data_IF_924168732912
#
_entry.id   IF_924168732912
#
_cell.length_a   1.000
_cell.length_b   1.000
_cell.length_c   1.000
_cell.angle_alpha   90.00
_cell.angle_beta   90.00
_cell.angle_gamma   90.00
#
_symmetry.space_group_name_H-M   'P 1'
#
loop_
_entity.id
_entity.type
_entity.pdbx_description
1 polymer ?
#
# COMPACT_ATOMS: atom_id res chain seq x y z
N UNK A 1 -7.17 -1.23 -5.41
CA UNK A 1 -6.07 -1.85 -6.84
C UNK A 1 -7.19 -2.04 -7.76
N UNK A 2 -6.68 -1.93 -8.94
CA UNK A 2 -6.89 -2.56 -10.19
C UNK A 2 -6.97 -3.90 -10.13
N UNK A 3 -7.91 -4.83 -11.15
CA UNK A 3 -8.29 -5.85 -10.93
C UNK A 3 -7.08 -6.70 -11.41
N UNK A 4 -6.77 -6.38 -12.75
CA UNK A 4 -5.06 -6.33 -13.63
C UNK A 4 -4.03 -6.63 -12.60
N UNK A 5 -4.18 -6.01 -11.86
CA UNK A 5 -3.16 -5.30 -10.82
C UNK A 5 -2.73 -7.20 -9.71
N UNK A 6 -3.85 -6.97 -9.24
CA UNK A 6 -4.24 -8.28 -8.35
C UNK A 6 -3.94 -9.67 -8.93
N UNK A 7 -4.81 -9.80 -10.36
CA UNK A 7 -4.10 -11.32 -10.92
C UNK A 7 -2.67 -11.03 -11.37
N UNK A 8 -2.49 -10.49 -11.55
CA UNK A 8 -0.50 -10.10 -11.95
C UNK A 8 0.34 -10.49 -10.75
N UNK A 9 -0.25 -10.23 -9.27
CA UNK A 9 0.22 -10.25 -8.14
C UNK A 9 0.02 -11.65 -7.80
N UNK A 10 -1.05 -12.34 -8.28
CA UNK A 10 -1.69 -14.08 -7.91
C UNK A 10 -1.03 -14.60 -8.68
N UNK A 11 -0.61 -14.72 -10.01
CA UNK A 11 0.20 -15.42 -10.55
C UNK A 11 1.97 -15.38 -10.17
N UNK A 12 2.17 -14.44 -9.97
CA UNK A 12 3.31 -14.56 -9.46
C UNK A 12 4.08 -15.09 -8.20
N UNK A 13 2.45 -15.52 -7.56
CA UNK A 13 3.10 -16.59 -6.60
C UNK A 13 3.61 -17.81 -6.70
N UNK A 14 3.53 -18.64 -8.22
CA UNK A 14 4.53 -19.26 -8.39
C UNK A 14 5.96 -19.05 -9.08
N UNK A 15 6.01 -18.28 -8.71
CA UNK A 15 7.64 -17.76 -9.30
C UNK A 15 8.92 -18.43 -7.78
N UNK A 16 9.60 -18.72 -8.34
CA UNK A 16 11.06 -18.41 -7.36
C UNK A 16 10.99 -17.44 -6.59
N UNK A 17 10.70 -16.32 -6.87
CA UNK A 17 10.78 -15.14 -6.41
C UNK A 17 9.52 -14.59 -5.61
N UNK A 18 8.40 -14.91 -5.13
CA UNK A 18 7.25 -14.63 -4.80
C UNK A 18 7.04 -13.03 -3.83
N UNK A 19 8.21 -12.49 -3.41
CA UNK A 19 8.47 -11.37 -2.42
C UNK A 19 7.85 -9.91 -3.97
N UNK A 20 6.97 -8.95 -3.25
CA UNK A 20 6.93 -7.83 -3.76
C UNK A 20 6.69 -7.01 -2.76
N UNK A 21 6.97 -5.59 -3.68
CA UNK A 21 6.83 -4.17 -2.84
C UNK A 21 5.36 -3.81 -2.77
N UNK A 22 5.49 -3.00 -1.81
CA UNK A 22 4.66 -1.51 -2.27
C UNK A 22 5.00 -0.46 -1.53
N UNK A 23 4.74 0.72 -2.40
CA UNK A 23 5.92 1.71 -1.88
C UNK A 23 5.21 2.79 -1.63
N UNK A 24 5.30 3.39 -0.52
CA UNK A 24 4.31 4.79 0.03
C UNK A 24 5.00 5.82 0.53
N UNK A 25 4.44 7.00 0.25
CA UNK A 25 4.72 8.62 0.63
C UNK A 25 4.95 9.00 1.70
N UNK A 26 4.71 7.92 2.68
CA UNK A 26 4.46 8.29 4.47
C UNK A 26 4.16 7.12 5.14
N UNK A 27 5.23 6.93 6.22
CA UNK A 27 5.05 6.26 6.79
C UNK A 27 4.26 5.83 7.25
N UNK A 28 3.28 4.17 7.62
CA UNK A 28 2.03 4.26 8.29
C UNK A 28 2.35 4.14 9.84
N UNK A 29 1.59 5.06 10.73
CA UNK A 29 2.03 5.03 12.43
C UNK A 29 1.91 3.32 12.89
N UNK A 30 0.48 2.77 12.64
CA UNK A 30 0.48 1.24 13.19
C UNK A 30 1.33 0.84 12.78
N UNK A 31 2.03 0.66 12.09
CA UNK A 31 3.09 -0.24 11.55
C UNK A 31 4.40 0.11 12.32
N UNK A 32 4.60 0.82 13.18
CA UNK A 32 5.52 1.19 14.24
C UNK A 32 5.14 -0.11 15.68
N UNK A 33 4.51 -0.64 15.76
CA UNK A 33 3.48 -1.38 16.59
C UNK A 33 3.92 -3.05 16.45
N UNK A 34 4.45 -3.62 17.51
CA UNK A 34 5.00 -5.10 17.08
C UNK A 34 3.35 -5.74 17.27
N UNK A 35 3.83 -6.40 16.07
CA UNK A 35 2.61 -7.69 15.51
C UNK A 35 2.24 -7.92 14.15
N UNK A 36 2.04 -9.00 13.51
CA UNK A 36 1.49 -9.15 12.63
C UNK A 36 0.88 -7.79 11.74
N UNK A 37 1.88 -7.91 11.12
CA UNK A 37 0.86 -6.45 9.63
C UNK A 37 0.47 -7.00 8.25
N UNK A 38 -0.71 -5.97 7.81
CA UNK A 38 -1.10 -7.25 6.93
C UNK A 38 -1.52 -5.77 5.87
N UNK A 39 -1.46 -6.41 4.39
CA UNK A 39 -1.37 -5.31 3.20
C UNK A 39 -2.64 -6.09 2.88
N UNK A 40 -4.56 -5.05 3.04
CA UNK A 40 -5.67 -5.14 2.72
C UNK A 40 -5.48 -4.50 1.42
N UNK A 41 -6.53 -5.86 0.54
CA UNK A 41 -6.34 -4.97 -1.13
C UNK A 41 -7.62 -4.94 -1.64
N UNK A 42 -8.20 -3.84 -1.69
CA UNK A 42 -9.46 -3.66 -2.14
C UNK A 42 -9.38 -3.18 -3.47
N UNK A 43 -10.70 -4.40 -4.20
CA UNK A 43 -10.55 -4.53 -6.16
C UNK A 43 -12.13 -4.61 -6.56
N UNK A 44 -12.23 -4.21 -7.55
CA UNK A 44 -13.68 -3.79 -8.40
C UNK A 44 -14.83 -3.47 -7.00
N UNK A 45 -14.37 -2.21 -5.84
CA UNK A 45 -15.54 -1.68 -5.18
C UNK A 45 -15.54 -2.48 -3.84
N UNK A 46 -14.86 -3.44 -3.92
CA UNK A 46 -14.76 -4.48 -2.51
C UNK A 46 -13.42 -5.15 -2.04
N UNK A 47 -13.24 -4.69 -0.22
CA UNK A 47 -12.14 -5.58 0.31
C UNK A 47 -12.00 -7.13 -0.18
N UNK A 48 -11.05 -7.89 -0.53
CA UNK A 48 -10.79 -8.97 -1.39
C UNK A 48 -9.96 -9.92 -0.57
N UNK A 49 -8.99 -9.51 0.32
CA UNK A 49 -8.27 -10.50 1.08
C UNK A 49 -6.77 -9.26 1.60
N UNK A 50 -5.69 -9.97 1.80
CA UNK A 50 -4.93 -9.52 2.28
C UNK A 50 -3.29 -10.04 2.03
N UNK A 51 -2.24 -9.16 1.77
CA UNK A 51 -1.13 -10.73 1.93
C UNK A 51 -0.48 -9.84 3.67
N UNK A 52 0.30 -10.89 3.86
CA UNK A 52 1.38 -10.91 5.05
C UNK A 52 2.40 -9.70 5.19
N UNK A 53 2.68 -9.04 5.49
CA UNK A 53 3.77 -7.53 5.55
C UNK A 53 4.64 -8.75 6.05
N UNK A 54 6.07 -8.33 5.55
CA UNK A 54 7.59 -8.38 5.98
C UNK A 54 7.50 -7.64 7.34
N UNK A 55 8.10 -7.72 7.93
CA UNK A 55 9.09 -7.07 9.61
C UNK A 55 10.01 -6.13 8.96
N UNK A 56 10.03 -6.30 7.78
CA UNK A 56 11.14 -5.01 7.15
C UNK A 56 10.66 -4.23 6.16
N UNK A 57 10.62 -2.80 6.29
CA UNK A 57 10.75 -2.24 5.07
C UNK A 57 11.98 -1.50 4.56
N UNK A 58 11.87 -1.25 3.04
CA UNK A 58 13.28 -0.39 2.79
C UNK A 58 12.60 1.59 2.75
N UNK A 59 13.74 1.48 2.80
CA UNK A 59 13.74 3.52 2.48
C UNK A 59 14.78 3.86 1.81
N UNK A 60 14.30 4.63 0.99
CA UNK A 60 14.70 5.22 -0.20
C UNK A 60 14.80 6.75 -0.20
N UNK A 61 16.15 7.58 0.24
CA UNK A 61 15.82 8.81 0.09
C UNK A 61 15.42 9.75 -1.15
N UNK A 62 16.15 9.09 -2.01
CA UNK A 62 16.37 9.30 -3.42
C UNK A 62 15.38 9.65 -4.46
N UNK A 63 13.92 8.59 -3.61
CA UNK A 63 12.64 9.06 -4.20
C UNK A 63 11.66 9.82 -3.13
N UNK A 64 11.78 10.92 -3.44
CA UNK A 64 10.86 12.00 -2.48
C UNK A 64 8.87 11.88 -2.73
N UNK A 65 8.62 11.05 -3.62
CA UNK A 65 7.30 10.95 -4.25
C UNK A 65 7.00 9.76 -2.60
N UNK A 66 7.34 8.17 -3.15
CA UNK A 66 7.53 7.35 -2.81
C UNK A 66 8.68 6.73 -1.69
N UNK A 67 9.38 7.02 -0.67
CA UNK A 67 10.43 6.54 0.14
C UNK A 67 10.27 5.22 0.77
N UNK A 68 9.23 4.81 0.79
CA UNK A 68 9.21 3.44 1.82
C UNK A 68 8.71 2.65 1.16
N UNK A 69 8.79 1.40 1.41
CA UNK A 69 8.30 0.38 0.17
C UNK A 69 8.32 -1.02 1.40
N UNK A 70 7.10 -1.18 1.26
CA UNK A 70 6.67 -2.46 2.10
C UNK A 70 6.98 -3.69 1.39
N UNK A 71 7.44 -4.39 2.23
CA UNK A 71 7.45 -5.60 1.61
C UNK A 71 6.46 -6.88 1.85
N UNK A 72 6.17 -7.75 1.16
CA UNK A 72 4.98 -8.92 1.12
C UNK A 72 5.42 -10.14 -0.12
N UNK A 73 5.15 -11.34 0.77
CA UNK A 73 5.16 -12.85 -0.09
C UNK A 73 3.53 -12.87 -0.19
N UNK A 74 3.50 -13.29 -1.72
CA UNK A 74 2.61 -13.48 -2.57
C UNK A 74 1.80 -14.67 -2.10
N UNK A 75 2.34 -15.56 -2.04
CA UNK A 75 2.10 -17.25 -1.66
C UNK A 75 0.97 -16.54 -0.31
N UNK A 76 0.91 -15.27 0.62
CA UNK A 76 0.18 -15.11 1.72
C UNK A 76 -0.83 -14.52 1.67
N UNK A 77 -1.38 -14.89 0.30
CA UNK A 77 -2.81 -14.26 0.10
C UNK A 77 -3.31 -14.90 0.95
N UNK A 78 -4.33 -13.98 1.55
CA UNK A 78 -5.23 -14.52 2.43
C UNK A 78 -6.93 -14.12 1.67
N UNK A 79 -7.60 -14.26 1.00
CA UNK A 79 -9.00 -14.76 0.54
C UNK A 79 -9.88 -14.02 1.61
N UNK A 80 -10.65 -13.00 1.70
CA UNK A 80 -11.56 -12.99 2.86
C UNK A 80 -13.16 -12.85 1.89
N UNK A 81 -14.45 -12.58 2.89
CA UNK A 81 -15.72 -12.87 2.18
C UNK A 81 -15.44 -11.16 1.51
N UNK A 82 -15.86 -10.89 0.03
CA UNK A 82 -16.00 -9.22 -0.55
C UNK A 82 -16.90 -8.76 0.72
N UNK A 83 -15.99 -7.79 1.06
CA UNK A 83 -16.76 -6.19 1.87
C UNK A 83 -16.70 -5.18 0.90
N UNK A 84 -18.06 -4.39 0.91
CA UNK A 84 -17.85 -3.39 0.16
C UNK A 84 -17.41 -2.34 0.84
N UNK A 85 -16.46 -1.73 -0.27
CA UNK A 85 -15.79 -0.42 0.58
C UNK A 85 -16.57 0.63 0.01
N UNK A 86 -16.86 1.66 0.18
CA UNK A 86 -17.41 3.14 0.28
C UNK A 86 -15.85 3.33 -0.45
N UNK A 87 -16.22 3.58 -1.87
CA UNK A 87 -14.83 4.44 -2.43
C UNK A 87 -14.99 5.49 -1.85
N UNK A 88 -13.56 5.83 -1.83
CA UNK A 88 -12.79 7.22 -1.16
C UNK A 88 -12.92 8.39 -2.44
N UNK A 89 -14.75 8.79 -1.88
CA UNK A 89 -14.60 10.04 -2.60
C UNK A 89 -14.20 10.78 -1.34
N UNK A 90 -13.06 11.42 -1.92
CA UNK A 90 -12.54 12.74 -1.04
C UNK A 90 -11.90 12.41 0.44
N UNK A 91 -10.93 11.47 0.48
CA UNK A 91 -9.72 11.09 1.48
C UNK A 91 -8.59 11.86 0.70
N UNK A 92 -9.21 13.51 0.79
CA UNK A 92 -7.49 14.25 0.90
C UNK A 92 -6.99 14.20 1.92
N UNK A 93 -5.65 13.67 2.27
CA UNK A 93 -4.73 13.95 3.24
C UNK A 93 -4.72 15.36 3.73
N UNK A 94 -5.05 15.34 5.18
CA UNK A 94 -4.57 17.04 6.10
C UNK A 94 -3.36 17.58 4.81
N UNK A 95 -2.86 17.89 3.88
CA UNK A 95 -1.83 18.36 3.47
C UNK A 95 -2.04 19.55 4.06
N UNK A 96 -0.81 20.75 4.81
CA UNK A 96 -0.65 21.84 5.18
C UNK A 96 -0.65 22.86 4.00
N UNK A 97 -1.68 23.44 4.17
CA UNK A 97 -1.87 24.75 2.47
C UNK A 97 -0.39 24.98 2.64
N UNK A 98 -0.41 24.49 0.82
CA UNK A 98 0.44 25.25 0.12
C UNK A 98 0.95 26.69 0.35
N UNK A 99 2.34 27.12 1.39
CA UNK A 99 2.90 28.58 1.62
C UNK A 99 2.13 29.06 -0.15
N UNK A 100 1.61 30.30 -0.53
CA UNK A 100 1.43 31.08 -1.76
C UNK A 100 2.64 32.07 -1.63
N UNK A 101 3.55 31.85 -1.57
CA UNK A 101 4.77 32.60 -1.53
C UNK A 101 3.74 33.76 -2.21
N UNK A 102 3.82 35.03 -1.67
CA UNK A 102 3.33 36.64 -2.20
C UNK A 102 4.79 36.76 -2.54
N UNK A 103 4.93 37.28 -4.01
CA UNK A 103 5.98 37.83 -4.41
C UNK A 103 5.69 39.34 -4.18
N UNK A 104 6.21 39.91 -3.12
CA UNK A 104 6.30 41.15 -2.88
C UNK A 104 7.06 42.28 -4.37
N UNK A 105 6.39 43.13 -4.34
CA UNK A 105 6.51 43.86 -5.73
C UNK A 105 7.40 44.83 -5.28
#
# INVERSE_FOLDING_TARGET
>A
MRPEVLQDKLETREEKNPEQAWNLARWPKGLSEPGPHRLFVASKGAWRGFFRLSGEALYNPEDPRTPYALLFDTRTWTPIRPIPVSRFRGFTYKVPPSESWEEED
#
